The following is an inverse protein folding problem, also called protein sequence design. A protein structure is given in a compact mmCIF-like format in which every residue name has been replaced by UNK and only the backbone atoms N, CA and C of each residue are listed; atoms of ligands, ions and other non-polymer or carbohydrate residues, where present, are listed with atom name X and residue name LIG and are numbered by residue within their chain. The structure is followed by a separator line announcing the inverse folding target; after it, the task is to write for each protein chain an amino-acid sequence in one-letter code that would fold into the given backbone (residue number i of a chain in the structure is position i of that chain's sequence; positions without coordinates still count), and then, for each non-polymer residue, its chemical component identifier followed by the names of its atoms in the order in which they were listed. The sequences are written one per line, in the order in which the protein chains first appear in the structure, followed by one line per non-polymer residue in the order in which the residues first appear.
data_IF_576644326973
#
_entry.id   IF_576644326973
#
_cell.length_a   1.000
_cell.length_b   1.000
_cell.length_c   1.000
_cell.angle_alpha   90.00
_cell.angle_beta   90.00
_cell.angle_gamma   90.00
#
_symmetry.space_group_name_H-M   'P 1'
#
loop_
_entity.id
_entity.type
_entity.pdbx_description
1 polymer ?
#
# COMPACT_ATOMS: atom_id res chain seq x y z
N UNK A 1 -16.81 40.86 -51.84
CA UNK A 1 -15.82 40.96 -50.85
C UNK A 1 -16.44 41.24 -49.60
N UNK A 2 -17.58 41.52 -49.18
CA UNK A 2 -17.97 41.54 -47.52
C UNK A 2 -18.43 40.61 -46.89
N UNK A 3 -18.69 39.07 -47.73
CA UNK A 3 -19.23 38.10 -47.92
C UNK A 3 -18.06 37.16 -47.53
N UNK A 4 -17.24 36.93 -48.13
CA UNK A 4 -15.54 36.29 -47.76
C UNK A 4 -15.16 36.63 -46.73
N UNK A 5 -15.15 38.63 -46.48
CA UNK A 5 -14.78 38.67 -45.56
C UNK A 5 -15.44 38.30 -43.86
N UNK A 6 -16.63 38.25 -43.98
CA UNK A 6 -17.42 37.57 -42.84
C UNK A 6 -16.92 36.05 -42.96
N UNK A 7 -17.16 35.24 -43.59
CA UNK A 7 -16.45 33.95 -43.70
C UNK A 7 -14.90 33.91 -43.00
N UNK A 8 -14.22 34.45 -43.30
CA UNK A 8 -12.96 34.60 -42.77
C UNK A 8 -12.89 34.77 -41.39
N UNK A 9 -13.74 35.66 -40.79
CA UNK A 9 -14.22 35.80 -39.04
C UNK A 9 -14.66 35.18 -38.58
N UNK A 10 -15.20 34.75 -39.22
CA UNK A 10 -16.24 32.81 -38.42
C UNK A 10 -15.30 32.07 -38.89
N UNK A 11 -14.12 31.92 -39.49
CA UNK A 11 -13.37 30.78 -39.68
C UNK A 11 -12.30 30.93 -38.40
N UNK A 12 -11.92 32.33 -38.07
CA UNK A 12 -10.94 32.89 -36.85
C UNK A 12 -11.65 32.56 -35.36
N UNK A 13 -12.99 32.61 -35.50
CA UNK A 13 -13.50 32.68 -34.41
C UNK A 13 -13.43 30.86 -33.18
N UNK A 14 -13.45 30.29 -34.25
CA UNK A 14 -13.27 28.70 -34.03
C UNK A 14 -12.41 28.25 -33.71
N UNK A 15 -11.22 28.57 -33.86
CA UNK A 15 -9.85 28.16 -33.28
C UNK A 15 -9.22 28.37 -31.74
N UNK A 16 -10.17 29.04 -30.85
CA UNK A 16 -9.73 29.56 -29.74
C UNK A 16 -10.89 28.61 -28.91
N UNK A 17 -11.22 27.65 -29.35
CA UNK A 17 -11.43 26.70 -27.80
C UNK A 17 -10.01 25.89 -27.49
N UNK A 18 -9.72 26.61 -26.45
CA UNK A 18 -8.68 25.90 -25.27
C UNK A 18 -9.42 25.06 -24.41
N UNK A 19 -8.89 24.24 -24.94
CA UNK A 19 -9.06 22.43 -24.18
C UNK A 19 -8.68 22.63 -22.54
N UNK A 20 -9.30 22.90 -21.62
CA UNK A 20 -8.81 22.54 -20.59
C UNK A 20 -8.78 21.15 -20.19
N UNK A 21 -7.24 20.85 -19.74
CA UNK A 21 -6.45 19.86 -19.67
C UNK A 21 -6.93 19.74 -17.93
N UNK A 22 -7.70 19.08 -17.99
CA UNK A 22 -8.21 18.20 -16.32
C UNK A 22 -7.17 17.37 -15.98
N UNK A 23 -6.17 17.78 -15.12
CA UNK A 23 -4.95 17.39 -14.12
C UNK A 23 -5.50 16.42 -13.62
N UNK A 24 -6.63 15.43 -14.32
CA UNK A 24 -7.79 14.55 -12.84
C UNK A 24 -6.90 12.87 -13.30
N UNK A 25 -6.15 11.96 -14.18
CA UNK A 25 -5.90 10.85 -14.52
C UNK A 25 -4.25 10.49 -14.77
N UNK A 26 -3.45 11.77 -13.75
CA UNK A 26 -1.74 11.08 -13.30
C UNK A 26 -1.71 11.25 -12.23
N UNK A 27 -3.04 11.30 -11.50
CA UNK A 27 -2.84 11.09 -9.95
C UNK A 27 -2.94 9.99 -9.62
N UNK A 28 -1.85 9.66 -9.00
CA UNK A 28 -1.61 8.36 -8.33
C UNK A 28 -2.84 7.65 -7.46
N UNK A 29 -3.30 6.62 -7.50
CA UNK A 29 -4.69 6.01 -6.85
C UNK A 29 -4.28 6.23 -5.20
N UNK A 30 -5.13 6.72 -4.93
CA UNK A 30 -4.98 7.05 -3.21
C UNK A 30 -5.09 5.66 -2.37
N UNK A 31 -3.86 5.34 -1.47
CA UNK A 31 -3.79 4.06 -0.85
C UNK A 31 -4.70 4.34 0.29
N UNK A 32 -5.59 3.14 0.72
CA UNK A 32 -6.04 2.85 1.82
C UNK A 32 -5.15 3.27 3.11
N UNK A 33 -5.28 4.30 4.02
CA UNK A 33 -4.52 4.59 5.39
C UNK A 33 -4.51 3.11 6.22
N UNK A 34 -5.62 2.70 6.00
CA UNK A 34 -5.47 0.92 7.06
C UNK A 34 -3.63 0.32 6.94
N UNK A 35 -3.53 -0.01 5.30
CA UNK A 35 -2.51 -0.02 5.08
C UNK A 35 -1.14 0.43 5.67
N UNK A 36 -1.42 1.56 6.03
CA UNK A 36 0.41 2.20 6.66
C UNK A 36 -0.13 1.97 8.26
N UNK A 37 -1.26 2.30 9.06
CA UNK A 37 -1.08 2.63 9.96
C UNK A 37 -2.37 0.56 10.89
N UNK A 38 -2.55 -0.04 10.34
CA UNK A 38 -2.45 -1.17 10.84
C UNK A 38 -1.81 -2.19 11.01
N UNK A 39 -2.02 -3.32 12.05
CA UNK A 39 -1.12 -4.02 12.33
C UNK A 39 -0.75 -4.90 10.98
N UNK A 40 1.05 -4.79 11.08
CA UNK A 40 1.79 -5.89 9.83
C UNK A 40 1.63 -7.23 10.07
N UNK A 41 1.34 -7.68 9.12
CA UNK A 41 1.40 -9.54 8.77
C UNK A 41 2.01 -10.09 9.84
N UNK A 42 3.52 -9.35 9.07
CA UNK A 42 4.60 -9.91 9.78
C UNK A 42 5.59 -8.88 9.91
N UNK A 43 6.10 -8.93 10.80
CA UNK A 43 7.63 -8.10 11.64
C UNK A 43 8.46 -8.53 12.52
N UNK A 44 9.60 -7.62 12.63
CA UNK A 44 10.61 -8.57 13.39
C UNK A 44 11.14 -9.73 13.45
N UNK A 45 11.59 -9.66 12.15
CA UNK A 45 11.89 -11.47 11.49
C UNK A 45 13.52 -11.22 12.21
N UNK A 46 13.56 -12.23 12.76
CA UNK A 46 14.78 -12.60 13.45
C UNK A 46 15.44 -14.48 13.23
N UNK A 47 16.66 -14.46 12.69
CA UNK A 47 16.99 -15.72 12.55
C UNK A 47 17.18 -16.41 13.25
N UNK A 48 17.80 -17.74 13.95
CA UNK A 48 18.51 -18.68 14.93
C UNK A 48 19.99 -18.85 14.26
N UNK A 49 20.42 -18.94 15.51
CA UNK A 49 22.51 -18.88 15.35
C UNK A 49 22.70 -20.21 14.32
N UNK A 50 22.56 -20.83 13.94
CA UNK A 50 22.62 -21.99 13.41
C UNK A 50 21.87 -21.32 11.88
N UNK A 51 20.42 -20.89 12.10
CA UNK A 51 19.57 -20.53 11.04
C UNK A 51 18.32 -21.48 11.07
N UNK A 52 18.44 -22.21 11.15
CA UNK A 52 16.97 -23.19 11.63
C UNK A 52 15.52 -22.74 11.37
N UNK A 53 15.50 -22.07 11.94
CA UNK A 53 14.62 -21.20 12.79
C UNK A 53 14.46 -19.91 12.32
N UNK A 54 12.91 -19.21 12.28
CA UNK A 54 12.69 -17.91 11.90
C UNK A 54 11.80 -17.81 13.16
N UNK A 55 11.83 -16.75 14.11
CA UNK A 55 10.95 -16.18 14.91
C UNK A 55 10.76 -14.76 14.17
N UNK A 56 9.72 -14.28 14.64
CA UNK A 56 8.72 -13.64 14.14
C UNK A 56 7.69 -12.70 14.99
N UNK A 57 6.89 -11.52 14.62
CA UNK A 57 5.57 -11.08 15.06
C UNK A 57 5.00 -11.07 14.15
N UNK A 58 3.42 -11.59 14.43
CA UNK A 58 2.07 -12.20 13.98
C UNK A 58 0.97 -11.92 14.69
N UNK A 59 -0.21 -11.22 13.83
CA UNK A 59 -1.10 -10.97 14.63
C UNK A 59 -1.91 -12.42 14.98
N UNK A 60 -2.43 -13.07 16.26
CA UNK A 60 -2.62 -13.90 17.16
C UNK A 60 -4.33 -12.84 17.26
N UNK A 61 -5.30 -13.70 16.27
CA UNK A 61 -6.78 -12.71 16.55
C UNK A 61 -6.64 -11.36 16.76
N UNK A 62 -5.85 -10.96 15.93
CA UNK A 62 -5.70 -9.36 16.09
C UNK A 62 -5.14 -8.68 17.02
N UNK A 63 -3.86 -9.40 17.94
CA UNK A 63 -3.06 -9.10 18.90
C UNK A 63 -1.62 -9.60 18.70
N UNK A 64 -0.81 -8.49 18.34
CA UNK A 64 0.51 -9.02 18.07
C UNK A 64 1.17 -9.77 18.73
N UNK A 65 2.09 -10.88 18.65
CA UNK A 65 2.53 -12.52 19.16
C UNK A 65 3.64 -12.39 18.30
N UNK A 66 4.50 -13.04 19.41
CA UNK A 66 5.64 -14.18 18.74
C UNK A 66 5.28 -15.23 18.00
N UNK A 67 5.53 -15.60 16.79
CA UNK A 67 5.45 -16.52 16.01
C UNK A 67 7.12 -17.49 15.53
N UNK A 68 7.04 -18.66 15.55
CA UNK A 68 8.07 -19.97 15.27
C UNK A 68 8.00 -20.74 13.73
N UNK A 69 8.61 -21.01 13.28
CA UNK A 69 8.75 -21.39 12.19
C UNK A 69 10.51 -21.77 11.85
N UNK A 70 10.31 -23.57 10.84
CA UNK A 70 11.37 -23.92 10.63
C UNK A 70 11.93 -22.58 9.44
N UNK A 71 13.13 -23.09 8.83
CA UNK A 71 13.37 -21.84 7.98
C UNK A 71 13.20 -22.14 6.65
N UNK A 72 12.76 -23.36 6.37
CA UNK A 72 12.32 -24.08 4.88
C UNK A 72 10.84 -23.85 4.61
N UNK A 73 9.68 -24.01 5.75
CA UNK A 73 8.48 -24.09 6.25
C UNK A 73 7.95 -22.85 5.71
N UNK A 74 6.78 -22.94 5.51
CA UNK A 74 5.36 -21.33 5.22
C UNK A 74 5.41 -20.59 5.93
N UNK A 75 4.83 -19.50 5.91
CA UNK A 75 4.60 -18.68 7.46
C UNK A 75 3.34 -19.50 7.64
N UNK A 76 2.69 -20.16 7.20
CA UNK A 76 1.15 -20.33 7.15
C UNK A 76 1.60 -22.17 8.36
N UNK A 77 2.78 -22.49 8.21
CA UNK A 77 2.89 -23.37 9.20
C UNK A 77 3.40 -23.25 10.54
N UNK A 78 4.04 -21.47 10.58
CA UNK A 78 4.41 -20.96 11.63
C UNK A 78 3.31 -21.20 13.22
N UNK A 79 4.02 -21.47 14.22
CA UNK A 79 3.35 -21.81 15.48
C UNK A 79 3.39 -20.34 16.20
N UNK A 80 2.61 -19.94 16.91
CA UNK A 80 2.36 -18.66 18.29
C UNK A 80 3.84 -19.23 19.12
N UNK A 81 4.69 -18.75 19.49
CA UNK A 81 5.01 -18.83 21.08
C UNK A 81 4.47 -18.46 22.19
N UNK A 82 3.23 -17.11 21.95
CA UNK A 82 2.77 -16.95 23.03
C UNK A 82 1.08 -16.36 22.49
N UNK A 83 0.49 -16.02 22.91
CA UNK A 83 -0.93 -15.73 23.39
C UNK A 83 -1.13 -15.01 23.99
N UNK A 84 -0.64 -13.42 24.01
CA UNK A 84 -1.33 -12.47 24.66
C UNK A 84 -2.48 -11.64 24.04
N UNK A 85 -3.38 -10.77 24.95
CA UNK A 85 -4.97 -10.79 24.57
C UNK A 85 -4.83 -8.99 24.85
N UNK A 86 -4.73 -8.51 25.96
CA UNK A 86 -4.79 -7.37 26.60
C UNK A 86 -3.64 -6.18 26.08
N UNK A 87 -2.22 -6.91 25.23
CA UNK A 87 -1.73 -5.48 24.73
C UNK A 87 -0.60 -6.21 23.42
N UNK A 88 -0.45 -5.64 22.38
CA UNK A 88 0.22 -6.36 21.17
C UNK A 88 1.92 -5.98 21.90
N UNK A 89 2.41 -6.90 21.27
CA UNK A 89 3.94 -6.64 21.44
C UNK A 89 3.95 -5.72 20.70
N UNK A 90 4.73 -4.42 21.07
CA UNK A 90 5.47 -3.51 20.09
C UNK A 90 6.67 -3.59 19.56
N UNK A 91 7.70 -4.72 20.26
CA UNK A 91 8.98 -4.51 19.57
C UNK A 91 9.24 -5.93 20.10
N UNK A 92 9.98 -6.59 19.18
CA UNK A 92 11.09 -7.63 19.39
C UNK A 92 12.48 -7.54 18.75
N UNK A 93 13.08 -7.85 19.70
CA UNK A 93 15.04 -7.48 18.66
C UNK A 93 15.89 -8.47 20.06
#
# INVERSE_FOLDING_TARGET
MKTVLLSITMLLLTTMTTELKIYGNDIPPLIDREIFFDDPEISSGRLSPYGEFISFLRPLNGTRNIWIKQREASFDDAIPVTAVTERPIMGYF
#
